data_IF_163791162670
#
_entry.id   IF_163791162670
#
_cell.length_a   1.000
_cell.length_b   1.000
_cell.length_c   1.000
_cell.angle_alpha   90.00
_cell.angle_beta   90.00
_cell.angle_gamma   90.00
#
_symmetry.space_group_name_H-M   'P 1'
#
loop_
_entity.id
_entity.type
_entity.pdbx_description
1 polymer ?
#
# COMPACT_ATOMS: atom_id res chain seq x y z
N UNK A 1 -4.05 18.55 0.23
CA UNK A 1 -3.63 18.98 -1.09
C UNK A 1 -3.74 18.10 -2.40
N UNK A 2 -4.49 17.90 -3.40
CA UNK A 2 -3.86 17.06 -4.27
C UNK A 2 -2.53 17.97 -5.28
N UNK A 3 -1.58 17.31 -5.68
CA UNK A 3 -0.48 17.80 -6.30
C UNK A 3 -0.74 16.90 -7.99
N UNK A 4 -0.73 17.87 -9.18
CA UNK A 4 -0.62 17.30 -10.22
C UNK A 4 0.93 16.43 -10.43
N UNK A 5 0.95 15.19 -11.11
CA UNK A 5 2.31 14.49 -11.35
C UNK A 5 2.11 13.88 -12.73
N UNK A 6 3.37 14.19 -13.50
CA UNK A 6 3.00 13.31 -15.21
C UNK A 6 3.52 12.08 -14.54
N UNK A 7 3.01 10.79 -15.07
CA UNK A 7 3.68 9.50 -15.82
C UNK A 7 3.72 9.16 -16.52
N UNK A 8 4.27 8.18 -17.17
CA UNK A 8 4.74 7.04 -18.19
C UNK A 8 3.01 6.77 -18.81
N UNK A 9 2.60 6.68 -20.12
CA UNK A 9 1.99 5.69 -20.41
C UNK A 9 1.39 4.75 -20.12
N UNK A 10 2.80 4.22 -19.72
CA UNK A 10 3.25 2.48 -19.52
C UNK A 10 2.67 2.16 -18.23
N UNK A 11 2.92 2.87 -17.59
CA UNK A 11 2.88 2.91 -15.68
C UNK A 11 1.18 3.19 -15.34
N UNK A 12 0.74 4.23 -16.27
CA UNK A 12 -0.55 4.48 -15.98
C UNK A 12 -1.35 3.37 -16.65
N UNK A 13 -1.16 2.77 -17.68
CA UNK A 13 -1.90 1.26 -18.45
C UNK A 13 -1.67 -0.12 -17.10
N UNK A 14 -0.55 0.21 -16.48
CA UNK A 14 0.14 -1.08 -15.71
C UNK A 14 -1.40 -0.64 -14.34
N UNK A 15 -1.17 0.37 -13.77
CA UNK A 15 -1.97 0.92 -12.36
C UNK A 15 -3.39 0.73 -13.23
N UNK A 16 -3.60 1.33 -13.82
CA UNK A 16 -5.64 1.13 -14.88
C UNK A 16 -6.03 -0.08 -14.79
N UNK A 17 -4.82 -1.08 -15.07
CA UNK A 17 -5.68 -2.55 -15.24
C UNK A 17 -5.23 -3.00 -13.89
N UNK A 18 -4.29 -2.93 -13.37
CA UNK A 18 -4.46 -3.05 -11.93
C UNK A 18 -5.56 -2.77 -10.53
N UNK A 19 -5.74 -1.56 -10.81
CA UNK A 19 -6.81 -0.85 -10.03
C UNK A 19 -8.24 -1.87 -10.17
N UNK A 20 -8.03 -2.00 -11.19
CA UNK A 20 -9.53 -2.29 -11.84
C UNK A 20 -9.56 -3.82 -10.99
N UNK A 21 -8.48 -4.59 -10.91
CA UNK A 21 -8.56 -5.94 -10.02
C UNK A 21 -8.63 -5.46 -8.47
N UNK A 22 -8.09 -4.79 -7.87
CA UNK A 22 -7.85 -4.10 -6.66
C UNK A 22 -9.08 -3.20 -6.14
N UNK A 23 -10.14 -3.07 -6.91
CA UNK A 23 -11.06 -2.42 -6.54
C UNK A 23 -10.57 -0.55 -5.68
N UNK A 24 -9.34 -0.56 -6.45
CA UNK A 24 -8.85 1.00 -6.06
C UNK A 24 -9.07 2.24 -7.54
N UNK A 25 -9.24 3.13 -7.54
CA UNK A 25 -8.43 4.17 -8.69
C UNK A 25 -7.58 4.40 -8.93
N UNK A 26 -6.84 4.36 -10.24
CA UNK A 26 -5.66 4.44 -10.79
C UNK A 26 -4.81 5.61 -9.90
N UNK A 27 -5.12 6.60 -9.13
CA UNK A 27 -4.00 7.43 -8.47
C UNK A 27 -3.75 6.67 -7.44
N UNK A 28 -4.71 5.84 -6.66
CA UNK A 28 -5.05 5.17 -5.28
C UNK A 28 -3.98 3.80 -5.94
N UNK A 29 -4.04 3.67 -7.01
CA UNK A 29 -2.93 2.18 -6.68
C UNK A 29 -1.52 2.72 -7.20
N UNK A 30 -1.42 3.80 -7.63
CA UNK A 30 0.16 4.08 -7.90
C UNK A 30 0.39 4.69 -6.63
N UNK A 31 0.23 5.24 -5.79
CA UNK A 31 0.12 5.87 -4.40
C UNK A 31 0.26 4.22 -3.33
N UNK A 32 -0.22 3.69 -4.21
CA UNK A 32 0.02 2.31 -2.91
C UNK A 32 1.22 1.51 -3.38
N UNK A 33 1.60 1.14 -4.35
CA UNK A 33 2.74 0.98 -5.17
C UNK A 33 3.70 1.68 -4.69
N UNK A 34 3.74 3.36 -4.02
CA UNK A 34 4.90 3.81 -3.69
C UNK A 34 4.40 4.28 -2.24
N UNK A 35 3.52 3.49 -1.17
CA UNK A 35 3.86 3.47 -0.42
C UNK A 35 4.63 1.93 0.15
N UNK A 36 4.16 0.95 -0.40
CA UNK A 36 5.10 -0.45 -0.46
C UNK A 36 6.77 -0.17 -1.06
N UNK A 37 6.24 0.09 -1.96
CA UNK A 37 8.04 0.39 -2.72
C UNK A 37 9.20 0.97 -2.07
N UNK A 38 8.79 2.09 -1.27
CA UNK A 38 9.33 3.00 -0.21
C UNK A 38 9.67 2.58 1.24
N UNK A 39 8.52 1.49 2.14
CA UNK A 39 8.83 0.65 2.69
C UNK A 39 9.49 -0.27 2.59
N UNK A 40 9.46 -1.04 1.54
CA UNK A 40 10.15 -1.90 1.06
C UNK A 40 12.07 -1.66 0.94
N UNK A 41 11.98 -0.33 0.30
CA UNK A 41 13.53 -0.08 0.16
C UNK A 41 13.84 0.45 1.81
N UNK A 42 13.24 1.01 2.34
CA UNK A 42 13.48 1.27 3.56
C UNK A 42 13.98 -0.19 4.53
N UNK A 43 13.57 -1.22 4.22
CA UNK A 43 13.72 -2.39 5.00
C UNK A 43 14.14 -3.68 4.09
N UNK A 44 14.91 -3.43 3.80
CA UNK A 44 15.24 -4.60 2.41
C UNK A 44 15.71 -5.88 2.63
N UNK A 45 15.82 -6.26 3.87
CA UNK A 45 15.51 -7.05 4.83
C UNK A 45 14.61 -8.07 4.99
N UNK A 46 13.56 -7.35 4.49
CA UNK A 46 12.35 -7.71 4.71
C UNK A 46 11.36 -8.05 3.30
N UNK A 47 11.00 -9.22 3.41
CA UNK A 47 10.02 -9.78 2.09
C UNK A 47 9.44 -8.95 1.93
N UNK A 48 8.64 -8.33 0.57
CA UNK A 48 7.82 -7.20 0.33
C UNK A 48 6.12 -7.86 0.72
N UNK A 49 6.43 -8.79 0.79
CA UNK A 49 5.04 -9.07 0.76
C UNK A 49 4.46 -9.26 2.36
N UNK A 50 5.41 -8.89 3.27
CA UNK A 50 5.63 -9.08 4.98
C UNK A 50 5.50 -7.70 5.11
N UNK A 51 5.84 -6.62 4.30
CA UNK A 51 5.95 -5.27 4.50
C UNK A 51 4.37 -4.91 3.90
N UNK A 52 3.92 -5.35 2.80
CA UNK A 52 2.60 -5.29 2.40
C UNK A 52 1.68 -5.37 3.50
N UNK A 53 1.83 -6.63 3.72
CA UNK A 53 0.79 -6.95 4.73
C UNK A 53 0.72 -6.18 6.26
N UNK A 54 1.93 -6.01 6.39
CA UNK A 54 2.30 -5.19 7.95
C UNK A 54 1.49 -3.76 7.69
N UNK A 55 1.67 -3.15 6.66
CA UNK A 55 0.99 -1.72 6.08
C UNK A 55 -0.05 -1.73 5.91
N UNK A 56 -1.18 -2.82 5.89
CA UNK A 56 -2.52 -3.22 5.76
C UNK A 56 -2.52 -3.23 7.58
N UNK A 57 -2.36 -3.92 8.11
CA UNK A 57 -2.44 -4.23 9.54
C UNK A 57 -2.26 -3.07 10.23
N UNK A 58 -1.78 -2.07 10.25
CA UNK A 58 -1.12 -0.80 11.07
C UNK A 58 -2.45 -0.09 10.48
N UNK A 59 -3.06 -0.13 9.53
CA UNK A 59 -4.34 0.96 8.74
C UNK A 59 -5.88 0.05 9.52
N UNK A 60 -5.71 -1.01 9.64
CA UNK A 60 -6.97 -2.02 10.40
C UNK A 60 -7.23 -1.64 11.73
N UNK A 61 -8.45 -1.79 11.85
CA UNK A 61 -9.03 -1.37 13.22
C UNK A 61 -8.08 -2.32 13.89
N UNK A 62 -7.66 -2.03 15.53
CA UNK A 62 -6.78 -2.76 16.09
C UNK A 62 -7.58 -2.21 17.56
N UNK A 63 -8.24 -3.40 18.33
CA UNK A 63 -8.89 -2.99 19.66
C UNK A 63 -7.88 -3.32 20.64
N UNK A 64 -7.52 -3.08 21.86
CA UNK A 64 -6.55 -3.04 23.15
C UNK A 64 -6.62 -4.37 23.21
N UNK A 65 -6.00 -5.23 23.42
CA UNK A 65 -6.16 -6.53 24.20
C UNK A 65 -6.02 -6.88 25.72
N UNK A 66 -7.11 -6.51 26.33
CA UNK A 66 -7.53 -6.29 27.28
C UNK A 66 -6.86 -8.15 28.42
N UNK A 67 -6.09 -7.85 29.27
CA UNK A 67 -5.40 -9.73 30.10
C UNK A 67 -6.24 -9.51 30.88
N UNK A 68 -7.44 -10.67 30.92
CA UNK A 68 -8.32 -10.83 32.24
C UNK A 68 -7.59 -11.34 33.19
N UNK A 69 -7.62 -11.04 34.27
CA UNK A 69 -7.14 -10.67 35.58
C UNK A 69 -8.29 -12.29 36.08
N UNK A 70 -7.11 -13.76 36.04
CA UNK A 70 -7.75 -14.43 36.38
C UNK A 70 -7.05 -14.86 38.19
#
# INVERSE_FOLDING_TARGET
MSTSIRIDDDLYSLAKNRSKAEMRSVPQQVAYWAKVGRAALDNPDLPIEFVRDTLIAVEEESEPFEFSEE
#
